data_IF_693827725629
#
_entry.id   IF_693827725629
#
_cell.length_a   1.000
_cell.length_b   1.000
_cell.length_c   1.000
_cell.angle_alpha   90.00
_cell.angle_beta   90.00
_cell.angle_gamma   90.00
#
_symmetry.space_group_name_H-M   'P 1'
#
loop_
_entity.id
_entity.type
_entity.pdbx_description
1 polymer ?
#
# COMPACT_ATOMS: atom_id res chain seq x y z
N UNK A 1 -21.91 12.95 36.29
CA UNK A 1 -21.88 14.23 36.57
C UNK A 1 -20.56 14.55 37.06
N UNK A 2 -19.55 15.01 36.29
CA UNK A 2 -18.16 15.65 37.02
C UNK A 2 -18.10 17.18 36.66
N UNK A 3 -17.92 17.98 37.11
CA UNK A 3 -17.48 19.71 36.36
C UNK A 3 -16.26 19.85 36.58
N UNK A 4 -15.92 19.82 34.99
CA UNK A 4 -14.50 20.73 35.18
C UNK A 4 -14.13 22.31 35.31
N UNK A 5 -13.55 22.56 36.58
CA UNK A 5 -13.69 23.62 36.87
C UNK A 5 -12.30 23.72 36.29
N UNK A 6 -12.09 25.05 36.31
CA UNK A 6 -11.21 25.88 35.07
C UNK A 6 -10.20 26.25 36.46
N UNK A 7 -9.17 26.46 36.09
CA UNK A 7 -7.73 26.88 37.44
C UNK A 7 -7.77 25.76 38.35
N UNK A 8 -6.58 25.97 39.52
CA UNK A 8 -5.60 25.48 39.81
C UNK A 8 -5.27 24.06 39.99
N UNK A 9 -6.58 22.95 38.74
CA UNK A 9 -7.02 21.44 39.43
C UNK A 9 -5.67 20.48 39.03
N UNK A 10 -5.12 20.81 38.27
CA UNK A 10 -3.28 20.02 37.53
C UNK A 10 -2.87 19.47 39.24
N UNK A 11 -2.45 20.35 39.97
CA UNK A 11 -1.26 20.49 40.86
C UNK A 11 -2.64 19.64 42.42
N UNK A 12 -3.57 20.01 42.26
CA UNK A 12 -4.07 19.41 43.08
C UNK A 12 -4.29 18.37 43.06
N UNK A 13 -4.98 17.59 41.48
CA UNK A 13 -4.88 16.48 41.37
C UNK A 13 -4.19 15.77 41.59
N UNK A 14 -2.76 16.14 40.82
CA UNK A 14 -1.45 15.56 41.25
C UNK A 14 -0.80 14.90 43.00
N UNK A 15 -1.80 15.79 43.77
CA UNK A 15 -1.47 15.45 45.07
C UNK A 15 -2.56 14.59 45.72
N UNK A 16 -3.76 14.57 44.84
CA UNK A 16 -4.95 13.41 45.51
C UNK A 16 -4.79 12.33 44.69
N UNK A 17 -3.88 12.21 43.53
CA UNK A 17 -3.31 10.79 43.02
C UNK A 17 -2.44 10.09 43.55
N UNK A 18 -1.77 10.38 44.32
CA UNK A 18 -1.18 10.16 44.76
C UNK A 18 0.41 9.29 44.33
N UNK A 19 1.13 9.91 43.17
CA UNK A 19 2.15 9.80 42.75
C UNK A 19 2.24 8.14 41.67
N UNK A 20 1.19 7.72 41.56
CA UNK A 20 1.38 6.40 41.14
C UNK A 20 0.27 6.15 39.40
N UNK A 21 -0.77 7.11 39.55
CA UNK A 21 -1.73 7.43 38.36
C UNK A 21 -1.18 8.88 37.29
N UNK A 22 -1.25 8.38 36.35
CA UNK A 22 -0.85 9.23 34.88
C UNK A 22 -1.80 10.28 35.10
N UNK A 23 -1.60 11.97 35.23
CA UNK A 23 -2.33 12.99 35.10
C UNK A 23 -2.82 13.35 33.50
N UNK A 24 -4.01 12.73 32.98
CA UNK A 24 -4.49 12.91 31.84
C UNK A 24 -5.19 14.30 31.89
N UNK A 25 -4.49 15.12 30.75
CA UNK A 25 -5.35 16.45 30.77
C UNK A 25 -5.55 16.89 29.23
N UNK A 26 -6.92 17.07 28.83
CA UNK A 26 -7.48 16.84 27.41
C UNK A 26 -7.39 18.40 27.09
N UNK A 27 -6.61 18.84 25.98
CA UNK A 27 -6.91 20.13 25.58
C UNK A 27 -7.74 19.66 24.29
N UNK A 28 -9.02 19.83 24.67
CA UNK A 28 -9.98 20.69 23.73
C UNK A 28 -9.30 21.55 22.61
N UNK A 29 -8.73 21.13 21.40
CA UNK A 29 -8.81 22.32 20.63
C UNK A 29 -9.65 23.32 20.48
N UNK A 30 -9.57 23.92 20.73
CA UNK A 30 -10.58 25.07 20.89
C UNK A 30 -12.36 24.84 21.75
N UNK A 31 -12.06 25.07 23.01
CA UNK A 31 -13.42 25.12 23.13
C UNK A 31 -14.20 26.33 22.75
N UNK A 32 -13.63 27.09 21.79
CA UNK A 32 -14.26 28.41 21.19
C UNK A 32 -15.16 28.10 20.00
N UNK A 33 -15.37 26.71 19.46
CA UNK A 33 -16.28 26.55 18.29
C UNK A 33 -17.55 25.99 18.33
N UNK A 34 -17.94 26.38 19.20
CA UNK A 34 -19.38 25.52 19.92
C UNK A 34 -20.84 26.50 19.15
N UNK A 35 -19.94 27.80 19.03
CA UNK A 35 -20.73 28.46 18.08
C UNK A 35 -20.03 28.35 16.92
N UNK A 36 -20.81 28.00 15.45
CA UNK A 36 -19.73 28.52 14.00
C UNK A 36 -19.67 27.22 13.36
N UNK A 37 -19.28 26.00 13.24
CA UNK A 37 -19.16 24.68 12.53
C UNK A 37 -19.69 25.50 10.86
N UNK A 38 -21.24 25.94 10.68
CA UNK A 38 -21.47 26.20 9.49
C UNK A 38 -20.48 27.92 8.81
N UNK A 39 -20.69 28.70 10.11
CA UNK A 39 -19.65 30.06 9.43
C UNK A 39 -18.62 29.98 9.49
N UNK A 40 -17.71 29.24 10.24
CA UNK A 40 -16.15 28.91 10.24
C UNK A 40 -16.31 28.24 8.61
N UNK A 41 -17.13 27.23 8.53
CA UNK A 41 -17.55 26.85 6.55
C UNK A 41 -17.64 27.89 5.60
N UNK A 42 -18.52 29.12 5.63
CA UNK A 42 -18.71 30.13 5.20
C UNK A 42 -17.22 30.76 4.62
N UNK A 43 -16.69 31.34 6.08
CA UNK A 43 -15.09 32.16 6.22
C UNK A 43 -14.03 30.88 5.45
N UNK A 44 -14.27 29.75 5.89
CA UNK A 44 -13.37 29.03 5.07
C UNK A 44 -13.49 28.65 3.23
N UNK A 45 -15.32 29.31 2.40
CA UNK A 45 -15.23 29.20 1.26
C UNK A 45 -14.87 30.46 0.58
N UNK A 46 -15.25 31.67 1.60
CA UNK A 46 -15.34 32.80 0.84
C UNK A 46 -14.18 33.88 1.35
N UNK A 47 -13.59 33.72 2.44
CA UNK A 47 -12.51 34.52 2.56
C UNK A 47 -11.31 33.48 3.33
N UNK A 48 -10.65 32.11 2.99
CA UNK A 48 -9.78 31.15 3.92
C UNK A 48 -8.77 32.23 4.40
N UNK A 49 -8.31 33.62 3.87
CA UNK A 49 -7.20 34.02 4.64
C UNK A 49 -8.03 34.48 5.91
N UNK A 50 -8.97 35.08 5.97
CA UNK A 50 -9.17 35.77 7.44
C UNK A 50 -9.18 34.09 7.87
N UNK A 51 -9.70 33.11 7.84
CA UNK A 51 -9.80 31.84 8.32
C UNK A 51 -8.54 31.61 8.84
N UNK A 52 -7.09 31.16 8.24
CA UNK A 52 -6.30 30.93 8.45
C UNK A 52 -5.67 32.30 9.86
N UNK A 53 -5.95 33.52 9.41
CA UNK A 53 -5.24 34.29 10.30
C UNK A 53 -6.01 34.12 11.85
N UNK A 54 -7.21 33.75 11.82
CA UNK A 54 -8.02 33.35 13.10
C UNK A 54 -7.59 32.08 13.63
N UNK A 55 -7.29 30.70 12.66
CA UNK A 55 -6.76 29.85 12.89
C UNK A 55 -5.32 30.49 13.83
N UNK A 56 -4.06 30.84 13.06
CA UNK A 56 -3.07 31.28 13.45
C UNK A 56 -2.96 31.73 14.72
N UNK A 57 -3.78 32.52 15.06
CA UNK A 57 -3.99 33.51 16.36
C UNK A 57 -4.32 32.48 17.33
N UNK A 58 -5.45 31.00 17.46
CA UNK A 58 -5.81 29.98 18.37
C UNK A 58 -4.61 29.22 18.45
N UNK A 59 -3.69 28.67 18.06
CA UNK A 59 -2.42 28.33 17.11
C UNK A 59 -1.49 28.51 18.51
N UNK A 60 -1.48 29.78 18.46
CA UNK A 60 -0.23 30.84 19.07
C UNK A 60 -0.70 30.48 20.71
N UNK A 61 -2.01 30.94 20.89
CA UNK A 61 -2.87 30.60 22.15
C UNK A 61 -2.92 29.46 23.13
N UNK A 62 -2.43 28.46 22.38
CA UNK A 62 -3.47 26.66 22.40
C UNK A 62 -1.80 26.22 22.88
N UNK A 63 -0.64 26.77 22.54
CA UNK A 63 0.98 26.40 22.61
C UNK A 63 1.21 27.23 23.89
N UNK A 64 0.90 28.48 24.29
CA UNK A 64 0.90 29.40 25.65
C UNK A 64 0.31 28.09 26.63
N UNK A 65 -0.79 27.80 26.24
CA UNK A 65 -2.29 27.32 27.25
C UNK A 65 -1.41 25.66 27.36
N UNK A 66 -1.33 25.32 26.74
CA UNK A 66 -0.41 23.93 26.57
C UNK A 66 0.60 23.59 27.45
N UNK A 67 1.39 24.58 27.14
CA UNK A 67 2.85 24.87 27.86
C UNK A 67 2.32 24.83 29.48
N UNK A 68 1.65 25.38 29.30
CA UNK A 68 1.24 26.13 31.28
C UNK A 68 0.06 24.88 31.58
N UNK A 69 -0.31 24.08 31.30
CA UNK A 69 -0.87 22.39 31.57
C UNK A 69 0.50 22.02 32.19
N UNK A 70 1.49 21.65 31.00
CA UNK A 70 2.55 20.49 31.58
C UNK A 70 3.30 21.53 32.93
N UNK A 71 3.74 22.77 32.65
CA UNK A 71 3.95 23.58 33.59
C UNK A 71 3.51 22.78 35.05
N UNK A 72 2.00 23.00 35.08
CA UNK A 72 1.36 22.71 36.10
C UNK A 72 1.02 21.26 36.46
N UNK A 73 1.85 20.27 35.74
CA UNK A 73 2.00 19.12 36.49
C UNK A 73 1.14 17.92 35.46
N UNK A 74 0.95 18.47 33.97
CA UNK A 74 0.48 17.36 32.85
C UNK A 74 1.24 16.64 32.39
N UNK A 75 1.13 15.29 32.16
CA UNK A 75 2.16 14.59 31.92
C UNK A 75 2.04 14.16 30.65
N UNK A 76 0.71 14.28 30.33
CA UNK A 76 0.16 14.14 28.61
C UNK A 76 -0.55 14.98 27.88
N UNK A 77 0.00 15.55 27.13
CA UNK A 77 -1.30 16.41 26.67
C UNK A 77 -2.01 15.82 25.32
N UNK A 78 -3.59 15.88 25.51
CA UNK A 78 -4.03 15.33 24.23
C UNK A 78 -4.77 17.04 23.39
N UNK A 79 -4.28 16.71 22.52
CA UNK A 79 -5.08 17.52 21.39
C UNK A 79 -6.15 16.56 20.64
N UNK A 80 -7.70 17.20 21.17
CA UNK A 80 -8.54 17.01 20.61
C UNK A 80 -9.82 17.88 19.27
N UNK A 81 -9.03 17.49 18.22
CA UNK A 81 -10.67 18.17 17.31
C UNK A 81 -12.05 17.51 16.95
N UNK A 82 -12.69 18.16 17.72
CA UNK A 82 -14.02 17.39 17.79
C UNK A 82 -15.00 17.50 16.49
N UNK A 83 -14.27 18.32 15.30
CA UNK A 83 -15.26 18.61 14.31
C UNK A 83 -14.36 18.38 13.38
N UNK A 84 -13.52 17.41 13.16
CA UNK A 84 -12.62 16.85 12.05
C UNK A 84 -13.52 15.88 11.28
N UNK A 85 -14.68 15.54 11.48
CA UNK A 85 -15.26 14.98 10.67
C UNK A 85 -16.22 15.69 9.33
N UNK A 86 -16.66 17.25 9.86
CA UNK A 86 -17.33 18.24 9.30
C UNK A 86 -16.22 18.74 7.60
N UNK A 87 -15.09 18.06 8.12
CA UNK A 87 -13.91 18.26 6.78
C UNK A 87 -13.83 17.24 5.89
N UNK A 88 -13.65 17.42 4.51
CA UNK A 88 -12.97 16.75 3.88
C UNK A 88 -11.48 16.31 4.55
N UNK A 89 -11.56 15.45 3.71
CA UNK A 89 -9.30 15.28 3.53
C UNK A 89 -8.21 15.96 3.14
N UNK A 90 -8.84 17.16 1.77
CA UNK A 90 -8.43 18.07 1.61
C UNK A 90 -8.26 19.40 2.38
N UNK A 91 -9.46 19.25 3.21
CA UNK A 91 -9.70 20.47 3.97
C UNK A 91 -9.14 20.43 5.58
N UNK A 92 -9.21 19.32 5.84
CA UNK A 92 -8.38 18.62 6.76
C UNK A 92 -6.88 19.03 7.20
N UNK A 93 -6.39 18.88 5.82
CA UNK A 93 -5.23 18.87 5.37
C UNK A 93 -4.55 20.19 5.64
N UNK A 94 -5.33 20.96 5.13
CA UNK A 94 -5.46 22.65 4.89
C UNK A 94 -5.87 23.67 6.57
N UNK A 95 -6.82 23.29 6.69
CA UNK A 95 -7.39 24.05 7.94
C UNK A 95 -7.61 23.19 9.19
N UNK A 96 -7.19 22.24 9.53
CA UNK A 96 -6.69 21.66 10.92
C UNK A 96 -5.10 20.90 11.01
N UNK A 97 -5.15 20.36 10.35
CA UNK A 97 -3.54 19.26 10.40
C UNK A 97 -2.65 20.32 10.88
N UNK A 98 -2.00 21.26 10.03
CA UNK A 98 -1.38 22.20 10.15
C UNK A 98 -0.86 22.62 11.49
N UNK A 99 -2.24 22.94 12.21
CA UNK A 99 -2.03 23.85 12.73
C UNK A 99 -1.88 22.99 14.50
N UNK A 100 -2.34 22.00 14.35
CA UNK A 100 -2.09 20.73 15.34
C UNK A 100 -0.37 20.57 15.14
N UNK A 101 -0.05 20.21 13.95
CA UNK A 101 1.30 20.30 13.82
C UNK A 101 2.08 20.74 14.25
N UNK A 102 1.94 22.23 13.96
CA UNK A 102 2.61 23.29 14.32
C UNK A 102 2.76 22.98 16.25
N UNK A 103 1.19 22.76 17.00
CA UNK A 103 1.13 22.83 18.31
C UNK A 103 1.80 21.68 19.22
N UNK A 104 1.81 20.76 18.49
CA UNK A 104 2.75 19.43 18.76
C UNK A 104 4.14 19.68 18.58
N UNK A 105 4.80 20.15 17.35
CA UNK A 105 6.35 20.63 17.20
C UNK A 105 6.59 21.19 18.08
N UNK A 106 5.71 22.70 18.39
CA UNK A 106 6.56 23.65 19.38
C UNK A 106 6.35 22.83 20.82
N UNK A 107 5.30 21.90 21.45
CA UNK A 107 5.42 21.40 22.53
C UNK A 107 6.58 20.42 22.80
N UNK A 108 6.45 19.63 21.61
CA UNK A 108 7.65 18.77 21.76
C UNK A 108 9.35 19.45 21.81
N UNK A 109 9.63 20.54 21.03
CA UNK A 109 10.82 21.16 21.34
C UNK A 109 11.14 21.49 22.46
N UNK A 110 9.61 22.25 23.39
CA UNK A 110 10.18 23.00 24.71
C UNK A 110 10.00 21.71 26.08
N UNK A 111 8.84 20.83 25.57
CA UNK A 111 8.86 19.40 26.32
C UNK A 111 9.52 17.94 25.87
N UNK A 112 10.41 17.68 25.65
CA UNK A 112 10.08 16.51 24.54
C UNK A 112 10.08 14.92 25.38
N UNK A 113 9.75 15.05 26.73
CA UNK A 113 9.45 13.99 27.90
C UNK A 113 7.72 13.94 28.31
N UNK A 114 7.47 14.73 27.55
CA UNK A 114 5.71 14.99 27.65
C UNK A 114 5.25 14.63 25.87
N UNK A 115 4.32 13.39 26.07
CA UNK A 115 4.01 12.91 24.96
C UNK A 115 2.80 13.55 24.72
N UNK A 116 2.50 13.32 23.26
CA UNK A 116 1.48 14.43 22.58
C UNK A 116 0.58 13.68 21.98
N UNK A 117 -0.58 13.39 22.16
CA UNK A 117 -1.57 12.70 21.15
C UNK A 117 -2.51 13.57 20.68
N UNK A 118 -2.72 13.00 19.11
CA UNK A 118 -3.67 13.06 18.39
C UNK A 118 -5.33 12.59 18.36
N UNK A 119 -6.35 13.61 18.38
CA UNK A 119 -7.37 12.91 18.01
C UNK A 119 -8.56 13.78 17.28
N UNK A 120 -8.69 13.18 16.18
CA UNK A 120 -9.64 13.89 15.28
C UNK A 120 -11.00 12.90 15.25
N UNK A 121 -12.21 13.22 15.87
CA UNK A 121 -13.37 12.92 15.79
C UNK A 121 -13.75 12.57 14.29
N UNK A 122 -14.76 11.45 13.71
CA UNK A 122 -14.96 10.72 12.76
C UNK A 122 -13.32 11.05 11.47
N UNK A 123 -12.36 10.20 12.33
CA UNK A 123 -10.77 10.19 11.46
C UNK A 123 -10.33 9.60 10.37
N UNK A 124 -11.49 8.15 10.28
CA UNK A 124 -11.39 6.90 9.54
C UNK A 124 -10.64 7.50 8.17
N UNK A 125 -11.38 8.51 7.50
CA UNK A 125 -10.86 8.71 6.22
C UNK A 125 -9.96 9.91 6.16
N UNK A 126 -9.05 10.27 7.37
CA UNK A 126 -7.97 11.48 7.90
C UNK A 126 -6.85 10.44 8.63
N UNK A 127 -7.04 9.29 8.71
CA UNK A 127 -6.11 8.32 9.55
C UNK A 127 -4.83 8.77 9.12
N UNK A 128 -4.46 8.35 7.54
CA UNK A 128 -2.99 8.43 7.11
C UNK A 128 -2.10 10.03 6.79
N UNK A 129 -3.22 10.93 7.06
CA UNK A 129 -2.61 12.62 7.82
C UNK A 129 -2.79 12.50 8.20
N UNK A 130 -3.26 12.12 9.65
CA UNK A 130 -3.07 12.25 10.98
C UNK A 130 -1.52 11.50 11.48
N UNK A 131 -1.43 9.89 10.52
CA UNK A 131 -0.23 9.49 11.27
C UNK A 131 1.35 9.63 10.26
N UNK A 132 0.83 10.89 9.77
CA UNK A 132 1.98 11.75 9.18
C UNK A 132 2.51 12.68 9.73
N UNK A 133 1.80 13.23 11.25
CA UNK A 133 1.90 14.09 12.09
C UNK A 133 2.87 13.87 13.11
N UNK A 134 3.88 14.86 13.82
CA UNK A 134 4.62 15.04 14.77
C UNK A 134 4.23 14.38 16.37
N UNK A 135 3.02 14.07 16.10
CA UNK A 135 2.47 13.43 17.22
C UNK A 135 2.83 12.10 17.86
N UNK A 136 2.88 11.41 19.31
CA UNK A 136 3.39 10.49 19.86
C UNK A 136 2.18 9.25 19.60
N UNK A 137 0.87 9.33 20.03
CA UNK A 137 -0.54 8.99 19.91
C UNK A 137 -1.25 9.51 18.93
N UNK A 138 -1.65 8.64 18.14
CA UNK A 138 -2.82 8.56 17.24
C UNK A 138 -4.02 8.25 18.08
N UNK A 139 -5.07 8.76 18.19
CA UNK A 139 -6.73 8.64 18.89
C UNK A 139 -7.32 8.30 17.96
N UNK A 140 -8.18 6.80 17.88
CA UNK A 140 -9.15 6.66 17.03
C UNK A 140 -10.57 6.81 17.80
N UNK A 141 -11.67 6.67 16.44
CA UNK A 141 -12.71 6.76 17.05
C UNK A 141 -13.32 5.10 17.03
N UNK A 142 -14.19 5.16 17.07
CA UNK A 142 -15.02 3.68 16.76
C UNK A 142 -15.58 3.30 15.68
N UNK A 143 -15.60 4.00 13.99
CA UNK A 143 -15.74 3.77 13.35
C UNK A 143 -14.47 3.67 12.79
N UNK A 144 -13.17 3.26 13.28
CA UNK A 144 -12.01 2.35 12.80
C UNK A 144 -11.88 1.18 13.31
N UNK A 145 -12.05 0.20 12.90
CA UNK A 145 -11.62 -0.78 13.62
C UNK A 145 -10.09 -1.02 14.29
N UNK A 146 -9.45 -1.22 15.16
CA UNK A 146 -8.56 -1.04 15.75
C UNK A 146 -7.26 -2.17 15.13
N UNK A 147 -7.96 -3.18 14.71
CA UNK A 147 -6.90 -4.08 13.23
C UNK A 147 -6.75 -3.79 12.21
N UNK A 148 -7.01 -2.58 11.86
CA UNK A 148 -7.06 -1.99 10.46
C UNK A 148 -6.59 -0.55 10.60
N UNK A 149 -6.45 0.09 11.85
CA UNK A 149 -5.69 1.45 12.25
C UNK A 149 -3.99 0.93 11.68
N UNK A 150 -3.24 -0.05 12.58
CA UNK A 150 -1.98 -0.50 12.43
C UNK A 150 -1.54 -0.16 11.13
N UNK A 151 -2.54 -1.05 10.15
CA UNK A 151 -2.07 -1.81 8.44
C UNK A 151 -2.86 -1.44 7.59
N UNK A 152 -2.03 0.09 6.94
CA UNK A 152 -1.62 -0.59 5.69
C UNK A 152 -0.83 -1.30 6.01
N UNK A 153 -0.50 -2.39 4.96
CA UNK A 153 0.29 -2.73 4.65
C UNK A 153 1.36 -1.77 4.17
N UNK A 154 2.50 -1.10 4.81
CA UNK A 154 3.34 -0.08 3.67
C UNK A 154 3.85 -0.55 2.56
N UNK A 155 3.23 0.53 1.79
CA UNK A 155 3.56 0.16 0.31
C UNK A 155 4.87 1.14 -0.21
N UNK A 156 5.74 0.23 0.57
CA UNK A 156 7.15 0.83 0.21
C UNK A 156 7.59 0.27 -0.28
N UNK A 157 7.28 -1.04 -1.34
CA UNK A 157 7.64 -1.75 -2.06
C UNK A 157 9.50 -2.27 -2.33
N UNK A 158 9.68 -1.80 -0.94
CA UNK A 158 11.15 -2.44 -0.66
C UNK A 158 11.49 -3.91 -0.13
N UNK A 159 11.79 -4.90 -0.97
CA UNK A 159 12.70 -5.87 -0.29
C UNK A 159 13.53 -5.92 0.84
N UNK A 160 14.04 -5.19 1.07
CA UNK A 160 14.55 -5.11 2.50
C UNK A 160 13.55 -4.60 3.47
N UNK A 161 12.36 -4.14 3.45
CA UNK A 161 11.54 -4.68 4.91
C UNK A 161 10.31 -5.57 4.73
N UNK A 162 10.20 -5.97 6.03
CA UNK A 162 9.40 -6.98 6.22
C UNK A 162 7.51 -7.27 6.84
N UNK A 163 7.23 -7.85 6.45
CA UNK A 163 5.71 -7.44 7.33
C UNK A 163 6.47 -9.11 8.14
N UNK A 164 5.83 -9.23 9.70
CA UNK A 164 6.13 -9.72 10.64
C UNK A 164 4.98 -10.44 11.25
N UNK A 165 4.48 -11.42 11.56
CA UNK A 165 3.48 -11.41 12.33
C UNK A 165 3.21 -12.73 12.98
N UNK A 166 3.58 -12.75 14.50
CA UNK A 166 3.17 -13.65 15.19
C UNK A 166 2.55 -14.49 15.66
N UNK A 167 1.18 -14.44 14.94
CA UNK A 167 -0.18 -14.91 14.82
C UNK A 167 -0.36 -16.43 14.06
N UNK A 168 1.27 -16.91 13.75
CA UNK A 168 1.00 -18.02 12.59
C UNK A 168 1.74 -19.18 13.35
N UNK A 169 2.25 -19.17 14.44
CA UNK A 169 2.58 -20.72 15.21
C UNK A 169 2.47 -21.35 16.24
N UNK A 170 1.37 -21.71 15.91
CA UNK A 170 0.60 -22.20 16.69
C UNK A 170 -0.46 -23.81 15.82
N UNK A 171 -0.50 -24.94 16.31
CA UNK A 171 -1.93 -25.28 16.00
C UNK A 171 -3.36 -24.77 15.88
N UNK A 172 -3.67 -24.26 14.87
CA UNK A 172 -4.77 -23.28 14.95
C UNK A 172 -4.18 -21.91 14.50
N UNK A 173 -3.42 -21.27 14.34
CA UNK A 173 -2.94 -19.92 13.89
C UNK A 173 -3.48 -19.38 12.46
N UNK A 174 -3.49 -18.67 12.47
CA UNK A 174 -3.87 -18.35 10.73
C UNK A 174 -3.65 -16.71 10.63
N UNK A 175 -2.20 -16.51 9.77
CA UNK A 175 -1.93 -15.24 9.38
C UNK A 175 -2.33 -14.90 7.99
N UNK A 176 -2.77 -13.91 8.14
CA UNK A 176 -3.58 -13.60 6.55
C UNK A 176 -3.00 -12.25 6.67
N UNK A 177 -2.92 -11.82 5.32
CA UNK A 177 -2.84 -10.31 4.42
C UNK A 177 -4.11 -10.39 3.55
N UNK A 178 -4.56 -8.97 3.45
CA UNK A 178 -5.54 -8.22 2.69
C UNK A 178 -4.98 -7.54 1.82
N UNK A 179 -5.27 -7.37 0.59
CA UNK A 179 -5.15 -6.11 -0.38
C UNK A 179 -6.78 -5.96 -0.62
N UNK A 180 -6.97 -4.44 -0.64
CA UNK A 180 -8.05 -3.82 -0.88
C UNK A 180 -7.62 -3.05 -1.82
N UNK A 181 -8.50 -2.72 -3.15
CA UNK A 181 -8.69 -2.33 -4.34
C UNK A 181 -9.32 -1.07 -3.23
N UNK A 182 -7.97 0.04 -3.69
CA UNK A 182 -8.92 1.21 -3.95
C UNK A 182 -10.10 1.67 -4.65
N UNK A 183 -11.56 2.38 -3.85
CA UNK A 183 -12.54 2.40 -4.86
C UNK A 183 -12.70 2.99 -5.94
N UNK A 184 -11.62 4.16 -6.54
CA UNK A 184 -11.45 4.68 -7.67
C UNK A 184 -10.90 3.76 -8.64
N UNK A 185 -10.29 2.63 -8.45
CA UNK A 185 -9.47 1.65 -9.39
C UNK A 185 -10.53 0.68 -9.75
N UNK A 186 -10.89 0.31 -11.08
CA UNK A 186 -11.41 -0.50 -11.43
C UNK A 186 -11.33 -2.16 -10.75
N UNK A 187 -12.24 -2.75 -10.97
CA UNK A 187 -11.54 -4.25 -10.62
C UNK A 187 -10.91 -5.00 -11.65
N UNK A 188 -10.14 -5.67 -11.06
CA UNK A 188 -9.39 -6.51 -11.93
C UNK A 188 -9.02 -7.46 -12.00
N UNK A 189 -8.63 -8.21 -13.09
CA UNK A 189 -8.48 -9.58 -13.72
C UNK A 189 -7.22 -10.21 -13.12
N UNK A 190 -6.63 -10.99 -11.80
CA UNK A 190 -5.50 -11.52 -11.51
C UNK A 190 -5.27 -12.85 -12.45
N UNK A 191 -3.62 -12.90 -12.92
CA UNK A 191 -3.23 -13.41 -13.94
C UNK A 191 -2.71 -14.26 -12.73
N UNK A 192 -1.63 -13.44 -11.95
CA UNK A 192 -0.53 -14.39 -11.14
C UNK A 192 0.10 -13.58 -9.94
N UNK A 193 0.81 -14.02 -9.26
CA UNK A 193 1.30 -13.64 -7.82
C UNK A 193 2.91 -13.52 -7.51
N UNK A 194 3.25 -12.95 -6.99
CA UNK A 194 4.76 -13.27 -6.44
C UNK A 194 5.06 -12.95 -4.80
N UNK A 195 5.69 -13.85 -4.10
CA UNK A 195 5.67 -14.05 -3.00
C UNK A 195 7.34 -13.70 -2.52
N UNK A 196 8.08 -12.47 -1.92
CA UNK A 196 9.51 -12.35 -1.62
C UNK A 196 9.79 -12.67 -0.30
N UNK A 197 10.75 -13.64 -0.15
CA UNK A 197 11.53 -13.94 1.25
C UNK A 197 12.12 -12.94 1.98
N UNK A 198 12.07 -12.68 2.94
CA UNK A 198 12.03 -11.32 3.74
C UNK A 198 13.53 -12.00 4.20
N UNK A 199 14.37 -10.51 5.28
CA UNK A 199 16.24 -10.82 6.23
C UNK A 199 15.94 -11.50 7.22
N UNK A 200 15.01 -11.99 8.03
CA UNK A 200 15.26 -12.55 9.39
C UNK A 200 15.65 -14.01 8.97
N UNK A 201 14.71 -14.94 8.65
CA UNK A 201 14.68 -16.41 9.62
C UNK A 201 14.14 -17.43 8.68
N UNK A 202 14.66 -17.68 7.50
CA UNK A 202 14.34 -18.56 6.63
C UNK A 202 13.03 -19.52 7.09
N UNK A 203 13.35 -20.03 8.17
CA UNK A 203 12.21 -21.09 9.06
C UNK A 203 10.85 -20.30 8.98
N UNK A 204 10.44 -18.87 9.12
CA UNK A 204 9.71 -18.16 9.08
C UNK A 204 8.77 -18.17 7.97
N UNK A 205 9.41 -18.51 6.59
CA UNK A 205 9.23 -17.93 5.38
C UNK A 205 7.56 -18.79 5.44
N UNK A 206 6.81 -17.95 4.27
CA UNK A 206 5.60 -19.06 3.95
C UNK A 206 6.09 -20.53 3.28
N UNK A 207 5.22 -21.33 3.37
CA UNK A 207 5.36 -22.91 3.00
C UNK A 207 3.86 -23.38 2.73
N UNK A 208 2.54 -22.90 3.16
CA UNK A 208 1.77 -22.84 2.84
C UNK A 208 0.78 -22.14 2.94
N UNK A 209 -0.47 -21.64 1.88
CA UNK A 209 -0.77 -20.60 1.70
C UNK A 209 -2.07 -20.86 1.12
N UNK A 210 -3.37 -20.22 0.93
CA UNK A 210 -4.25 -19.95 0.19
C UNK A 210 -4.60 -18.68 -0.36
N UNK A 211 -4.53 -18.10 -1.66
CA UNK A 211 -4.96 -17.02 -1.99
C UNK A 211 -6.16 -16.94 -2.62
N UNK A 212 -6.98 -16.24 -2.10
CA UNK A 212 -8.22 -15.61 -2.19
C UNK A 212 -8.98 -14.40 -2.48
N UNK A 213 -10.28 -14.22 -2.86
CA UNK A 213 -10.45 -13.29 -3.63
C UNK A 213 -12.35 -12.61 -3.37
N UNK A 214 -12.49 -11.60 -3.37
CA UNK A 214 -13.75 -11.04 -3.45
C UNK A 214 -14.13 -10.63 -4.88
N UNK A 215 -15.00 -10.89 -5.31
CA UNK A 215 -15.26 -10.44 -6.87
C UNK A 215 -16.14 -9.10 -6.94
N UNK A 216 -15.83 -9.17 -8.01
CA UNK A 216 -16.45 -7.55 -8.13
C UNK A 216 -18.35 -7.72 -7.79
N UNK A 217 -18.75 -8.62 -8.34
CA UNK A 217 -20.27 -9.34 -8.31
C UNK A 217 -20.91 -9.26 -7.00
N UNK A 218 -19.96 -10.06 -6.32
CA UNK A 218 -19.79 -10.11 -4.74
C UNK A 218 -20.13 -8.89 -3.85
N UNK A 219 -18.77 -8.13 -4.21
CA UNK A 219 -18.81 -6.66 -3.54
C UNK A 219 -19.77 -5.84 -4.02
N UNK A 220 -20.10 -5.72 -4.98
CA UNK A 220 -21.75 -4.40 -5.59
C UNK A 220 -22.63 -4.88 -4.29
N UNK A 221 -22.61 -6.44 -4.29
CA UNK A 221 -23.71 -7.04 -4.12
C UNK A 221 -24.09 -7.23 -2.18
N UNK A 222 -22.72 -6.49 -1.81
CA UNK A 222 -22.18 -6.54 -0.19
C UNK A 222 -21.92 -7.86 0.69
N UNK A 223 -21.41 -9.04 -0.60
CA UNK A 223 -21.63 -10.03 0.25
C UNK A 223 -19.73 -9.92 0.29
N UNK A 224 -19.32 -9.23 1.50
CA UNK A 224 -17.67 -9.00 1.42
C UNK A 224 -17.49 -9.96 1.89
N UNK A 225 -17.66 -10.78 2.62
CA UNK A 225 -17.13 -12.51 3.31
C UNK A 225 -17.16 -13.51 2.43
N UNK A 226 -17.78 -13.46 1.32
CA UNK A 226 -17.43 -14.58 0.47
C UNK A 226 -16.53 -14.54 -0.59
N UNK A 227 -15.34 -15.02 0.23
CA UNK A 227 -14.16 -15.24 -0.34
C UNK A 227 -14.28 -16.29 -1.20
N UNK A 228 -13.69 -15.98 -2.98
CA UNK A 228 -13.62 -17.69 -3.67
C UNK A 228 -12.05 -17.78 -3.42
N UNK A 229 -11.62 -19.16 -3.94
CA UNK A 229 -10.66 -19.79 -3.68
C UNK A 229 -9.64 -19.05 -5.15
N UNK A 230 -8.70 -18.79 -5.54
CA UNK A 230 -7.73 -18.29 -6.57
C UNK A 230 -6.61 -19.11 -6.67
N UNK A 231 -6.15 -19.61 -5.77
CA UNK A 231 -4.85 -20.71 -5.97
C UNK A 231 -4.59 -21.52 -3.96
N UNK A 232 -4.15 -22.67 -4.13
CA UNK A 232 -3.90 -23.37 -2.91
C UNK A 232 -2.36 -24.15 -3.13
N UNK A 233 -1.25 -23.48 -2.20
CA UNK A 233 0.08 -24.02 -2.43
C UNK A 233 0.35 -24.75 -0.57
N UNK A 234 1.62 -25.66 -1.17
CA UNK A 234 1.91 -26.40 -0.13
C UNK A 234 3.49 -27.11 0.12
N UNK A 235 3.83 -26.88 0.63
CA UNK A 235 5.58 -27.09 0.59
C UNK A 235 6.46 -26.37 -0.21
N UNK A 236 6.13 -25.21 -0.08
CA UNK A 236 6.76 -24.32 -1.12
C UNK A 236 7.73 -24.48 -0.04
N UNK A 237 8.92 -23.81 -1.02
CA UNK A 237 10.44 -23.49 -0.63
C UNK A 237 11.01 -22.50 -1.16
N UNK A 238 11.50 -21.23 -0.29
CA UNK A 238 12.62 -20.08 -0.87
C UNK A 238 13.58 -20.74 -1.06
N UNK A 239 14.71 -20.18 -2.35
CA UNK A 239 15.68 -21.26 -2.31
C UNK A 239 16.65 -20.07 -1.55
N UNK A 240 16.39 -18.77 -1.38
CA UNK A 240 17.42 -17.60 -0.94
C UNK A 240 16.54 -16.50 -0.29
N UNK A 241 17.17 -15.76 0.21
CA UNK A 241 16.61 -14.79 0.90
C UNK A 241 16.42 -13.74 0.31
N UNK A 242 15.47 -13.08 0.23
CA UNK A 242 15.08 -12.01 -0.75
C UNK A 242 14.88 -12.46 -2.23
N UNK A 243 14.79 -13.90 -2.17
CA UNK A 243 14.04 -14.90 -3.39
C UNK A 243 12.92 -14.29 -3.97
N UNK A 244 12.55 -13.72 -5.17
CA UNK A 244 11.00 -14.27 -5.70
C UNK A 244 10.71 -15.32 -6.07
N UNK A 245 9.25 -15.54 -5.67
CA UNK A 245 9.11 -17.22 -6.26
C UNK A 245 7.42 -16.27 -6.60
N UNK A 246 7.20 -16.61 -8.61
CA UNK A 246 5.62 -15.96 -8.41
C UNK A 246 4.74 -17.44 -9.05
N UNK A 247 4.09 -17.31 -9.03
CA UNK A 247 2.96 -17.88 -9.50
C UNK A 247 1.90 -17.61 -10.07
N UNK A 248 1.38 -18.67 -11.19
CA UNK A 248 0.31 -18.49 -12.04
C UNK A 248 -0.87 -19.13 -11.42
N UNK A 249 -2.11 -18.80 -11.59
CA UNK A 249 -3.36 -19.16 -10.81
C UNK A 249 -3.62 -20.36 -11.67
N UNK A 250 -4.03 -21.16 -11.11
CA UNK A 250 -4.20 -22.76 -11.61
C UNK A 250 -5.58 -23.02 -13.17
N UNK A 251 -6.20 -21.98 -12.32
CA UNK A 251 -7.59 -22.07 -13.27
C UNK A 251 -7.34 -21.35 -14.18
N UNK A 252 -6.43 -20.46 -14.56
CA UNK A 252 -6.45 -19.28 -15.39
C UNK A 252 -7.03 -17.45 -14.69
N UNK A 253 -6.94 -17.21 -15.59
CA UNK A 253 -7.52 -15.60 -15.07
C UNK A 253 -8.45 -15.58 -13.74
N UNK A 254 -8.52 -14.93 -13.18
CA UNK A 254 -9.46 -14.40 -11.80
C UNK A 254 -10.86 -13.89 -12.52
N UNK A 255 -12.01 -13.93 -11.81
CA UNK A 255 -13.10 -12.58 -12.11
C UNK A 255 -12.90 -11.42 -12.07
N UNK A 256 -13.12 -10.58 -12.14
CA UNK A 256 -13.06 -9.13 -11.82
C UNK A 256 -12.80 -9.00 -10.28
N UNK A 257 -11.90 -8.44 -9.58
CA UNK A 257 -11.84 -9.12 -7.88
C UNK A 257 -11.61 -7.27 -7.43
N UNK A 258 -12.08 -7.59 -5.87
CA UNK A 258 -11.63 -6.18 -5.43
C UNK A 258 -11.33 -5.98 -4.27
N UNK A 259 -11.02 -7.40 -3.85
CA UNK A 259 -10.26 -7.54 -2.21
C UNK A 259 -9.46 -9.36 -2.82
N UNK A 260 -8.56 -9.19 -2.18
CA UNK A 260 -7.38 -10.33 -2.14
C UNK A 260 -7.41 -10.27 -0.93
N UNK A 261 -6.88 -12.23 -0.58
CA UNK A 261 -6.52 -12.38 0.81
C UNK A 261 -5.29 -13.50 0.52
N UNK A 262 -3.94 -13.29 1.06
CA UNK A 262 -2.94 -14.15 1.02
C UNK A 262 -3.20 -14.78 2.36
N UNK A 263 -3.79 -16.12 2.42
CA UNK A 263 -4.06 -16.55 3.88
C UNK A 263 -3.11 -18.15 4.23
N UNK A 264 -1.62 -17.32 5.27
CA UNK A 264 -0.99 -18.46 5.62
C UNK A 264 -1.27 -19.77 6.12
N UNK A 265 -1.14 -20.59 6.28
CA UNK A 265 -1.40 -21.96 6.84
C UNK A 265 -0.36 -22.92 7.48
N UNK A 266 1.27 -22.78 6.73
CA UNK A 266 2.04 -23.01 7.23
C UNK A 266 3.43 -22.46 7.39
N UNK A 267 4.51 -22.01 8.15
CA UNK A 267 5.37 -21.52 8.00
C UNK A 267 6.62 -22.88 7.36
N UNK A 268 8.23 -22.24 7.12
CA UNK A 268 8.84 -23.06 6.54
C UNK A 268 9.16 -24.44 7.65
N UNK A 269 9.47 -23.91 9.00
CA UNK A 269 9.77 -25.39 9.87
C UNK A 269 8.52 -24.30 11.00
N UNK A 270 7.43 -24.96 11.88
CA UNK A 270 6.25 -24.24 12.21
C UNK A 270 7.20 -24.92 13.62
N UNK A 271 8.03 -25.80 13.88
CA UNK A 271 8.61 -25.98 15.39
C UNK A 271 9.69 -25.01 15.67
N UNK A 272 10.83 -24.62 14.58
CA UNK A 272 11.56 -23.71 14.91
C UNK A 272 11.13 -21.93 14.83
N UNK A 273 9.91 -22.30 14.46
CA UNK A 273 9.33 -20.21 13.98
C UNK A 273 7.86 -20.26 14.79
N UNK A 274 8.30 -19.15 15.34
CA UNK A 274 7.00 -18.54 16.18
C UNK A 274 6.33 -17.33 15.53
N UNK A 275 6.51 -17.25 14.33
CA UNK A 275 5.69 -16.06 13.64
C UNK A 275 5.91 -16.86 12.06
N UNK A 276 5.07 -15.99 10.99
CA UNK A 276 5.50 -15.63 9.60
C UNK A 276 5.97 -14.11 9.60
N UNK A 277 6.73 -14.66 8.43
CA UNK A 277 7.47 -12.98 7.57
C UNK A 277 7.52 -13.15 6.48
N UNK A 278 6.87 -11.89 5.71
CA UNK A 278 7.26 -11.23 4.18
C UNK A 278 7.58 -10.55 3.77
N UNK A 279 8.39 -10.11 2.38
CA UNK A 279 9.10 -9.03 2.33
C UNK A 279 7.86 -8.46 1.45
N UNK A 280 7.45 -9.15 0.41
CA UNK A 280 6.58 -8.52 -0.69
C UNK A 280 5.31 -9.53 -0.83
N UNK A 281 4.71 -9.24 -1.28
CA UNK A 281 3.06 -9.53 -2.11
C UNK A 281 2.89 -8.66 -3.24
N UNK A 282 3.39 -9.70 -4.51
CA UNK A 282 3.17 -8.46 -5.86
C UNK A 282 2.12 -9.14 -6.32
N UNK A 283 1.26 -8.77 -6.73
CA UNK A 283 -0.09 -9.20 -7.97
C UNK A 283 -0.02 -8.89 -8.65
N UNK A 284 -0.39 -9.13 -10.00
CA UNK A 284 0.06 -9.42 -11.67
C UNK A 284 -0.94 -9.65 -12.02
N UNK A 285 -1.91 -8.17 -13.10
CA UNK A 285 -3.08 -8.46 -13.85
C UNK A 285 -3.39 -8.36 -14.62
N UNK A 286 -4.19 -9.09 -15.58
CA UNK A 286 -3.86 -9.21 -16.69
C UNK A 286 -4.85 -7.90 -17.39
N UNK A 287 -4.20 -7.53 -18.90
CA UNK A 287 -4.89 -6.42 -19.37
C UNK A 287 -6.22 -7.31 -20.34
N UNK A 288 -6.98 -5.90 -20.47
CA UNK A 288 -8.15 -6.44 -21.30
C UNK A 288 -7.92 -6.98 -22.38
N UNK A 289 -8.67 -8.54 -23.07
CA UNK A 289 -8.77 -8.30 -24.44
C UNK A 289 -8.87 -7.86 -25.30
N UNK A 290 -9.12 -6.42 -25.31
CA UNK A 290 -9.13 -5.30 -26.48
C UNK A 290 -7.28 -4.57 -26.82
N UNK A 291 -6.27 -4.79 -25.57
CA UNK A 291 -5.04 -4.91 -25.67
C UNK A 291 -4.75 -6.40 -26.68
N UNK A 292 -5.34 -7.39 -26.31
CA UNK A 292 -4.75 -8.27 -26.36
C UNK A 292 -5.60 -8.65 -27.98
N UNK A 293 -4.97 -8.10 -28.98
CA UNK A 293 -5.60 -8.32 -30.54
C UNK A 293 -5.88 -9.75 -30.70
N UNK A 294 -7.01 -10.15 -31.26
CA UNK A 294 -7.21 -10.88 -31.95
C UNK A 294 -7.64 -12.62 -31.68
N UNK A 295 -8.45 -13.39 -31.91
CA UNK A 295 -8.80 -14.70 -31.26
C UNK A 295 -7.55 -15.86 -32.19
N UNK A 296 -7.81 -16.78 -31.95
CA UNK A 296 -7.36 -18.35 -31.82
C UNK A 296 -5.81 -18.28 -32.47
N UNK A 297 -5.34 -17.63 -33.21
CA UNK A 297 -4.12 -17.77 -33.74
C UNK A 297 -2.90 -17.18 -32.88
N UNK A 298 -2.03 -18.80 -33.22
CA UNK A 298 -0.45 -18.82 -32.87
C UNK A 298 -0.07 -16.92 -32.92
N UNK A 299 0.42 -16.33 -32.10
CA UNK A 299 1.12 -15.13 -31.57
C UNK A 299 2.30 -15.21 -32.03
N UNK A 300 3.12 -16.20 -32.17
CA UNK A 300 4.53 -16.20 -32.79
C UNK A 300 4.37 -16.17 -34.55
N UNK A 301 3.12 -16.72 -35.24
CA UNK A 301 3.08 -16.84 -36.53
C UNK A 301 2.46 -15.43 -36.79
N UNK A 302 1.86 -14.56 -36.22
CA UNK A 302 1.13 -13.47 -36.72
C UNK A 302 2.89 -12.53 -35.89
N UNK A 303 3.75 -12.54 -35.34
CA UNK A 303 4.83 -11.59 -35.42
C UNK A 303 5.71 -11.70 -36.68
N UNK A 304 6.28 -13.16 -37.10
CA UNK A 304 6.71 -13.40 -38.25
C UNK A 304 6.16 -13.14 -39.45
N UNK A 305 4.33 -12.89 -39.77
CA UNK A 305 3.56 -12.01 -40.46
C UNK A 305 3.77 -10.76 -40.59
N UNK A 306 3.41 -10.05 -39.64
CA UNK A 306 3.80 -8.34 -39.55
C UNK A 306 5.26 -8.14 -39.99
N UNK A 307 6.17 -8.92 -39.46
CA UNK A 307 8.02 -8.72 -40.01
C UNK A 307 8.07 -8.64 -41.14
N UNK A 308 7.23 -9.79 -42.38
CA UNK A 308 7.94 -9.96 -43.29
C UNK A 308 6.95 -9.17 -44.03
N UNK A 309 5.70 -8.59 -43.65
CA UNK A 309 4.97 -7.46 -44.12
C UNK A 309 5.76 -5.85 -44.28
N UNK A 310 6.83 -6.09 -43.67
CA UNK A 310 7.35 -4.68 -43.14
C UNK A 310 6.28 -3.93 -42.39
N UNK A 311 5.69 -3.93 -41.41
CA UNK A 311 4.67 -3.50 -41.22
C UNK A 311 4.91 -3.09 -39.38
N UNK A 312 5.97 -3.63 -38.93
CA UNK A 312 6.24 -3.23 -37.59
C UNK A 312 7.63 -2.81 -37.67
N UNK A 313 7.42 -1.13 -36.80
CA UNK A 313 8.60 0.11 -36.50
C UNK A 313 9.72 -0.81 -35.80
N UNK A 314 10.82 -0.13 -36.20
CA UNK A 314 12.25 -1.14 -36.42
C UNK A 314 12.83 -0.87 -35.00
N UNK A 315 12.35 0.38 -34.63
CA UNK A 315 13.03 0.92 -33.21
C UNK A 315 12.06 -0.61 -32.23
N UNK A 316 10.90 -0.36 -32.47
CA UNK A 316 10.21 -1.29 -31.25
C UNK A 316 10.61 -3.05 -31.71
N UNK A 317 10.84 -3.19 -32.88
CA UNK A 317 11.37 -4.53 -32.95
C UNK A 317 13.17 -4.45 -31.85
N UNK A 318 13.70 -3.62 -32.25
CA UNK A 318 15.20 -3.37 -32.05
C UNK A 318 14.80 -3.67 -30.23
N UNK A 319 14.00 -3.04 -29.62
CA UNK A 319 13.74 -2.52 -28.49
C UNK A 319 13.47 -4.11 -27.72
N UNK A 320 12.39 -5.11 -28.46
CA UNK A 320 11.69 -6.25 -28.01
C UNK A 320 13.12 -7.02 -28.10
N UNK A 321 13.83 -7.03 -29.25
CA UNK A 321 14.83 -7.75 -29.25
C UNK A 321 16.12 -7.52 -28.52
N UNK A 322 16.35 -6.57 -28.01
CA UNK A 322 17.28 -6.17 -26.91
C UNK A 322 16.52 -6.40 -25.82
N UNK A 323 15.28 -6.76 -25.08
CA UNK A 323 14.72 -6.94 -24.10
C UNK A 323 14.87 -8.39 -23.92
N UNK A 324 14.67 -9.38 -24.58
CA UNK A 324 14.36 -10.66 -25.14
C UNK A 324 15.60 -11.28 -25.04
N UNK A 325 16.59 -10.35 -25.73
CA UNK A 325 18.22 -11.20 -25.56
C UNK A 325 18.70 -10.60 -24.46
N UNK A 326 18.59 -10.22 -23.58
CA UNK A 326 19.20 -9.60 -22.59
C UNK A 326 18.48 -11.20 -21.40
N UNK A 327 17.28 -11.35 -21.46
CA UNK A 327 16.51 -12.31 -20.43
C UNK A 327 16.82 -13.54 -20.97
N UNK A 328 17.81 -13.92 -22.53
CA UNK A 328 18.01 -15.14 -23.15
C UNK A 328 19.78 -15.74 -21.95
N UNK A 329 20.28 -14.42 -21.90
CA UNK A 329 21.90 -14.11 -21.53
C UNK A 329 21.69 -14.29 -19.71
N UNK A 330 20.83 -13.92 -19.26
CA UNK A 330 21.04 -13.73 -18.23
C UNK A 330 19.61 -13.93 -17.41
N UNK A 331 19.16 -15.22 -17.52
CA UNK A 331 17.57 -15.73 -17.12
C UNK A 331 17.39 -15.24 -15.82
N UNK A 332 18.48 -15.45 -14.75
CA UNK A 332 18.27 -15.16 -13.19
C UNK A 332 17.84 -13.67 -13.16
N UNK A 333 18.09 -12.69 -13.76
CA UNK A 333 18.29 -11.33 -13.53
C UNK A 333 17.94 -10.88 -13.70
N UNK A 334 16.89 -9.90 -12.17
CA UNK A 334 15.62 -9.75 -12.20
C UNK A 334 15.11 -8.50 -12.74
N UNK A 335 16.31 -7.61 -13.08
CA UNK A 335 16.20 -6.10 -13.70
C UNK A 335 15.93 -5.99 -15.16
N UNK A 336 15.90 -7.50 -15.70
CA UNK A 336 15.39 -7.95 -17.12
C UNK A 336 14.09 -8.52 -17.46
N UNK A 337 13.87 -9.34 -16.55
CA UNK A 337 12.49 -9.76 -16.32
C UNK A 337 11.32 -8.74 -16.06
N UNK A 338 12.14 -7.04 -15.51
CA UNK A 338 11.01 -6.47 -14.97
C UNK A 338 11.06 -4.69 -16.22
N UNK A 339 9.63 -4.76 -16.53
CA UNK A 339 10.37 -3.47 -17.48
C UNK A 339 9.42 -2.42 -17.28
N UNK A 340 10.12 -1.13 -17.27
CA UNK A 340 9.56 0.11 -17.39
C UNK A 340 8.49 0.48 -18.08
N UNK A 341 6.99 1.27 -17.97
CA UNK A 341 6.16 1.35 -18.38
C UNK A 341 6.34 2.09 -19.61
N UNK A 342 7.17 3.43 -19.43
CA UNK A 342 7.75 3.80 -20.48
C UNK A 342 8.68 3.40 -21.77
N UNK A 343 9.41 2.13 -21.61
CA UNK A 343 9.54 1.63 -22.57
C UNK A 343 8.46 0.19 -23.17
N UNK A 344 7.52 -0.03 -22.49
CA UNK A 344 6.88 -1.39 -22.46
C UNK A 344 5.87 -0.70 -23.64
N UNK A 345 5.17 1.03 -23.29
CA UNK A 345 4.27 1.24 -23.69
C UNK A 345 4.32 1.17 -25.17
N UNK A 346 5.76 1.36 -25.75
CA UNK A 346 5.98 0.88 -27.23
C UNK A 346 6.03 -0.05 -27.90
N UNK A 347 6.05 -1.11 -27.00
CA UNK A 347 5.55 -2.49 -27.76
C UNK A 347 4.14 -2.79 -27.53
N UNK A 348 3.48 -2.38 -26.65
CA UNK A 348 2.05 -2.49 -26.20
C UNK A 348 1.03 -1.99 -27.45
N UNK A 349 1.76 -0.52 -27.79
CA UNK A 349 0.94 -0.15 -29.25
C UNK A 349 1.13 -0.93 -30.64
N UNK A 350 1.98 -1.95 -30.82
CA UNK A 350 2.12 -2.85 -31.63
C UNK A 350 1.36 -3.98 -31.11
N UNK A 351 0.05 -4.70 -32.43
CA UNK A 351 -0.62 -5.80 -32.02
C UNK A 351 -0.11 -6.74 -32.13
N UNK A 352 0.67 -7.09 -32.97
CA UNK A 352 1.70 -8.38 -32.93
C UNK A 352 2.87 -8.65 -32.11
N UNK A 353 3.51 -7.23 -30.96
CA UNK A 353 4.79 -7.30 -30.65
C UNK A 353 3.80 -7.65 -29.16
N UNK A 354 2.20 -6.85 -28.73
CA UNK A 354 2.10 -7.06 -27.33
C UNK A 354 1.29 -8.45 -27.54
N UNK A 355 0.67 -8.92 -28.73
CA UNK A 355 0.33 -10.63 -28.23
C UNK A 355 1.66 -11.38 -28.05
N UNK A 356 3.08 -11.33 -28.41
CA UNK A 356 3.84 -11.89 -28.13
C UNK A 356 4.31 -11.99 -26.58
N UNK A 357 4.29 -10.29 -26.74
CA UNK A 357 4.86 -10.21 -25.08
C UNK A 357 3.96 -10.64 -24.10
N UNK A 358 2.76 -10.30 -24.18
CA UNK A 358 1.45 -10.96 -22.95
C UNK A 358 1.34 -12.17 -23.32
N UNK A 359 0.97 -12.71 -24.69
CA UNK A 359 0.62 -14.29 -24.80
C UNK A 359 1.43 -14.96 -24.65
N UNK A 360 2.65 -15.08 -25.66
CA UNK A 360 3.59 -15.98 -25.55
C UNK A 360 4.62 -15.63 -24.43
N UNK A 361 5.34 -14.46 -24.48
CA UNK A 361 6.47 -14.56 -23.17
C UNK A 361 5.90 -13.95 -22.12
N UNK A 362 4.21 -13.66 -21.63
CA UNK A 362 3.35 -14.02 -20.75
C UNK A 362 3.85 -12.86 -19.46
N UNK A 363 4.38 -11.35 -20.21
CA UNK A 363 4.54 -10.05 -18.89
C UNK A 363 3.28 -9.95 -18.48
N UNK A 364 3.12 -9.65 -17.50
CA UNK A 364 1.64 -9.10 -17.06
C UNK A 364 2.08 -7.69 -16.11
N UNK A 365 0.80 -6.42 -16.16
CA UNK A 365 1.58 -5.37 -15.58
C UNK A 365 1.49 -5.83 -14.09
N UNK A 366 1.95 -5.18 -12.93
CA UNK A 366 2.03 -5.57 -11.47
C UNK A 366 0.82 -4.55 -11.26
N UNK A 367 0.36 -4.79 -10.42
CA UNK A 367 -1.56 -4.34 -10.01
C UNK A 367 -0.93 -3.08 -9.60
N UNK A 368 -0.07 -2.88 -8.93
CA UNK A 368 0.70 -1.57 -8.49
C UNK A 368 2.44 -1.05 -8.52
N UNK A 369 2.42 -0.19 -8.99
CA UNK A 369 3.79 -0.23 -9.66
C UNK A 369 4.49 0.25 -8.58
N UNK A 370 5.73 0.04 -8.31
CA UNK A 370 7.14 -0.08 -7.59
C UNK A 370 6.77 1.91 -7.09
N UNK A 371 7.12 2.63 -5.94
CA UNK A 371 7.85 3.55 -6.62
C UNK A 371 9.25 4.01 -6.62
N UNK A 372 9.36 4.98 -6.86
CA UNK A 372 11.07 5.51 -7.60
C UNK A 372 12.11 4.93 -6.67
N UNK A 373 13.22 4.27 -7.01
CA UNK A 373 14.01 4.22 -6.20
C UNK A 373 14.63 5.86 -6.14
N UNK A 374 14.55 6.45 -4.79
CA UNK A 374 14.90 8.11 -4.14
C UNK A 374 16.37 8.17 -4.76
N UNK A 375 16.10 8.77 -5.60
CA UNK A 375 17.25 9.63 -6.77
C UNK A 375 16.56 10.55 -7.95
N UNK A 376 15.86 9.89 -8.80
CA UNK A 376 15.17 10.12 -9.85
C UNK A 376 14.13 11.72 -9.64
N UNK A 377 14.55 12.92 -9.50
CA UNK A 377 12.93 14.06 -9.39
C UNK A 377 11.30 13.68 -9.89
N UNK A 378 10.68 13.94 -9.57
CA UNK A 378 9.37 14.01 -9.69
C UNK A 378 8.35 13.12 -10.31
N UNK A 379 7.29 13.38 -9.54
CA UNK A 379 6.23 11.94 -9.09
C UNK A 379 5.80 11.43 -10.20
N UNK A 380 5.88 10.65 -10.92
CA UNK A 380 4.63 9.74 -10.91
C UNK A 380 5.11 8.09 -11.06
N UNK A 381 4.00 7.03 -10.45
CA UNK A 381 4.48 5.90 -10.21
C UNK A 381 4.35 5.34 -11.83
N UNK A 382 5.32 4.75 -12.17
CA UNK A 382 5.20 4.19 -13.50
C UNK A 382 4.84 2.61 -13.65
N UNK A 383 4.06 2.35 -13.72
CA UNK A 383 3.46 0.97 -13.88
C UNK A 383 4.76 -0.37 -14.62
N UNK A 384 5.09 -0.94 -13.95
CA UNK A 384 5.70 -2.41 -14.20
C UNK A 384 5.48 -3.18 -14.71
N UNK A 385 5.75 -3.75 -15.72
CA UNK A 385 5.43 -4.94 -16.61
C UNK A 385 6.51 -5.71 -16.12
N UNK A 386 6.35 -7.24 -15.92
CA UNK A 386 6.79 -8.02 -15.02
C UNK A 386 6.55 -9.14 -15.99
N UNK A 387 7.67 -10.49 -16.15
CA UNK A 387 7.56 -11.43 -17.01
C UNK A 387 7.40 -12.36 -15.81
N UNK A 388 6.08 -12.86 -15.56
CA UNK A 388 5.63 -14.15 -14.67
C UNK A 388 6.82 -15.03 -14.74
N UNK A 389 7.37 -15.11 -13.42
CA UNK A 389 8.23 -16.01 -13.21
C UNK A 389 8.27 -17.21 -13.55
N UNK A 390 9.66 -17.81 -13.94
CA UNK A 390 9.62 -18.99 -14.77
C UNK A 390 9.17 -20.26 -14.04
N UNK A 391 8.67 -21.38 -14.68
CA UNK A 391 8.36 -22.72 -14.34
C UNK A 391 9.42 -22.99 -14.24
N UNK A 392 9.82 -24.32 -13.31
CA UNK A 392 11.64 -24.87 -12.87
C UNK A 392 12.26 -25.35 -14.47
N UNK A 393 11.30 -25.53 -15.53
CA UNK A 393 11.67 -26.18 -16.81
C UNK A 393 12.14 -25.47 -17.60
N UNK A 394 12.38 -24.23 -17.44
CA UNK A 394 12.87 -23.10 -18.66
C UNK A 394 12.24 -23.12 -19.62
N UNK A 395 10.87 -23.32 -19.82
CA UNK A 395 10.12 -23.12 -20.94
C UNK A 395 10.35 -21.86 -21.62
N UNK A 396 10.30 -20.42 -20.43
CA UNK A 396 10.20 -18.98 -20.57
C UNK A 396 11.78 -18.83 -21.76
N UNK A 397 12.66 -19.35 -21.26
CA UNK A 397 13.98 -18.96 -22.23
C UNK A 397 13.57 -20.06 -23.33
N UNK A 398 12.84 -20.76 -23.53
CA UNK A 398 12.48 -21.62 -24.81
C UNK A 398 11.92 -20.46 -25.92
N UNK A 399 11.00 -19.85 -25.27
CA UNK A 399 10.08 -18.86 -25.68
C UNK A 399 10.57 -17.83 -26.02
N UNK A 400 11.53 -17.34 -25.41
CA UNK A 400 12.10 -15.89 -25.55
C UNK A 400 13.37 -16.41 -27.03
N UNK A 401 14.29 -17.91 -26.77
CA UNK A 401 14.86 -17.75 -27.79
C UNK A 401 13.87 -18.47 -29.16
N UNK A 402 13.07 -18.79 -29.20
CA UNK A 402 11.64 -18.96 -30.37
C UNK A 402 11.46 -16.94 -31.13
N UNK A 403 11.03 -16.50 -29.86
CA UNK A 403 11.10 -14.68 -30.44
C UNK A 403 11.97 -14.32 -31.64
N UNK A 404 13.32 -14.45 -30.75
CA UNK A 404 14.35 -13.81 -31.18
C UNK A 404 14.87 -14.59 -32.43
N UNK A 405 14.59 -15.81 -32.65
CA UNK A 405 14.79 -16.42 -34.08
C UNK A 405 13.80 -15.75 -35.30
N UNK A 406 12.44 -15.49 -34.83
CA UNK A 406 11.73 -14.65 -35.74
C UNK A 406 12.58 -13.58 -36.11
N UNK A 407 12.74 -12.68 -35.09
CA UNK A 407 13.44 -11.32 -35.07
C UNK A 407 14.61 -11.30 -36.39
N UNK A 408 15.43 -12.16 -35.79
CA UNK A 408 16.78 -12.79 -36.29
C UNK A 408 16.92 -13.11 -38.04
N UNK A 409 15.43 -13.56 -38.51
CA UNK A 409 15.07 -13.91 -39.99
C UNK A 409 14.67 -12.76 -40.77
N UNK A 410 14.88 -11.51 -40.04
CA UNK A 410 14.29 -10.24 -40.53
C UNK A 410 15.55 -9.24 -40.56
N UNK A 411 16.53 -9.72 -40.58
CA UNK A 411 17.73 -8.71 -40.93
C UNK A 411 18.61 -9.35 -41.66
#
# INVERSE_FOLDING_TARGET
>A
MAHQRFGPGARGAKNELGGRESLRQVLSGARAAALHAAEAKKIMFHNPALLHAFLDFLTEQLIVYAGYQIESGAQVIQLFDSWAHHLTPAQFAEFSLPYAERIITALKAKYPHVPVMLHGNGGTGKLQLMRGSAADVIGLDWAVDIREAPYPLERDSRASSKWLDFGAAGPGGSSWVEYRLPLDLQAVVVAGYELVSANDSPERDPAAWRLEGVSQEDYTAGRLEQWAPLDDRSAVRFPARHAPLAFQLPRGPSPPLRRLRLCIAATADPHAANSVQLACWNIYRQLSEDVAVGGADDPLQRLREAVAAGGVDAAALALLGRLLGNIQREPDEPRFRRVRCSKAQALLQCAPLAAVLLSYCRFRPLLLAAPQEAGAGGGEVEDVFVQLAPDAEGEDVRRVSSVLEVLGTAR
#
